data_IF_146194123453
#
_entry.id   IF_146194123453
#
_cell.length_a   1.000
_cell.length_b   1.000
_cell.length_c   1.000
_cell.angle_alpha   90.00
_cell.angle_beta   90.00
_cell.angle_gamma   90.00
#
_symmetry.space_group_name_H-M   'P 1'
#
loop_
_entity.id
_entity.type
_entity.pdbx_description
1 polymer ?
#
# COMPACT_ATOMS: atom_id res chain seq x y z
N UNK A 1 34.04 9.03 5.63
CA UNK A 1 34.28 9.31 3.86
C UNK A 1 34.22 10.32 3.33
N UNK A 2 34.53 10.25 1.93
CA UNK A 2 34.42 11.59 1.51
C UNK A 2 33.04 11.74 1.11
N UNK A 3 31.64 12.44 0.94
CA UNK A 3 30.58 12.33 0.33
C UNK A 3 30.40 12.44 -1.12
N UNK A 4 29.96 11.55 -1.77
CA UNK A 4 29.82 11.51 -3.28
C UNK A 4 29.19 12.44 -3.62
N UNK A 5 28.67 13.95 -3.09
CA UNK A 5 28.64 15.42 -3.47
C UNK A 5 29.33 16.36 -2.97
N UNK A 6 30.18 15.67 -2.54
CA UNK A 6 31.52 16.97 -1.95
C UNK A 6 31.88 18.21 -2.75
N UNK A 7 31.91 18.15 -3.88
CA UNK A 7 32.19 18.98 -5.13
C UNK A 7 32.56 20.65 -4.73
N UNK A 8 31.82 20.93 -4.42
CA UNK A 8 31.65 22.36 -3.70
C UNK A 8 31.87 22.95 -2.44
N UNK A 9 31.70 22.03 -1.12
CA UNK A 9 31.49 21.94 0.21
C UNK A 9 33.04 21.63 0.41
N UNK A 10 33.60 22.18 1.30
CA UNK A 10 34.66 22.05 1.86
C UNK A 10 34.92 21.69 3.48
N UNK A 11 33.53 21.90 4.04
CA UNK A 11 33.64 21.25 5.45
C UNK A 11 33.07 20.16 5.63
N UNK A 12 33.32 20.18 6.82
CA UNK A 12 32.69 18.86 7.53
C UNK A 12 31.59 19.60 7.66
N UNK A 13 30.41 18.52 7.64
CA UNK A 13 29.16 18.35 8.22
C UNK A 13 28.67 18.61 9.07
N UNK A 14 28.08 19.20 9.86
CA UNK A 14 27.17 19.15 11.27
C UNK A 14 26.53 17.74 11.56
N UNK A 15 26.78 16.96 12.74
CA UNK A 15 26.40 15.75 12.89
C UNK A 15 25.22 15.71 13.13
N UNK A 16 24.27 16.55 13.61
CA UNK A 16 23.00 16.84 13.63
C UNK A 16 22.26 17.10 11.64
N UNK A 17 23.10 17.80 11.56
CA UNK A 17 22.05 17.88 9.88
C UNK A 17 22.71 15.94 8.79
N UNK A 18 23.59 15.92 9.36
CA UNK A 18 23.84 14.76 9.03
C UNK A 18 22.51 13.57 9.01
N UNK A 19 22.58 13.41 10.36
CA UNK A 19 21.10 12.57 10.84
C UNK A 19 19.76 13.27 10.49
N UNK A 20 19.58 14.87 10.49
CA UNK A 20 18.42 15.30 9.62
C UNK A 20 18.43 14.87 8.57
N UNK A 21 19.00 15.48 7.57
CA UNK A 21 19.42 14.76 6.15
C UNK A 21 19.47 13.28 5.80
N UNK A 22 19.73 12.41 6.50
CA UNK A 22 19.44 10.85 6.04
C UNK A 22 18.05 10.14 6.45
N UNK A 23 17.74 9.48 5.50
CA UNK A 23 16.87 8.33 5.01
C UNK A 23 16.84 7.10 5.48
N UNK A 24 18.01 6.62 5.69
CA UNK A 24 18.32 5.23 5.50
C UNK A 24 17.70 4.36 6.70
N UNK A 25 17.06 4.62 7.41
CA UNK A 25 16.40 4.67 8.22
C UNK A 25 14.99 4.16 7.87
N UNK A 26 14.34 4.67 7.04
CA UNK A 26 13.44 3.97 6.74
C UNK A 26 13.00 3.73 4.97
N UNK A 27 14.09 4.52 4.17
CA UNK A 27 14.20 4.03 2.63
C UNK A 27 15.09 2.61 1.98
N UNK A 28 15.79 2.12 3.72
CA UNK A 28 16.18 0.59 3.90
C UNK A 28 15.43 -0.32 3.29
N UNK A 29 14.18 -0.38 3.52
CA UNK A 29 13.00 -1.31 2.59
C UNK A 29 13.16 -1.58 1.33
N UNK A 30 13.72 -0.32 0.42
CA UNK A 30 13.56 -0.32 -0.74
C UNK A 30 14.95 -1.17 -1.58
N UNK A 31 15.90 -1.55 -0.31
CA UNK A 31 16.58 -2.59 -0.89
C UNK A 31 16.75 -3.28 -2.10
N UNK A 32 16.03 -4.17 -2.38
CA UNK A 32 15.46 -5.04 -3.59
C UNK A 32 15.29 -4.44 -4.60
N UNK A 33 14.61 -3.53 -4.81
CA UNK A 33 14.31 -2.39 -5.60
C UNK A 33 15.07 -1.46 -6.39
N UNK A 34 16.31 -1.04 -5.27
CA UNK A 34 17.63 -0.23 -5.92
C UNK A 34 18.50 -0.99 -6.46
N UNK A 35 18.57 -1.88 -5.73
CA UNK A 35 19.63 -3.33 -7.22
C UNK A 35 18.85 -3.87 -7.79
N UNK A 36 17.51 -4.22 -7.73
CA UNK A 36 17.40 -4.92 -9.71
C UNK A 36 17.29 -4.09 -10.04
N UNK A 37 16.93 -2.48 -10.09
CA UNK A 37 17.28 -1.25 -10.91
C UNK A 37 18.46 -0.87 -11.18
N UNK A 38 19.69 -0.65 -10.43
CA UNK A 38 21.10 -0.71 -10.24
C UNK A 38 21.87 -2.07 -11.58
N UNK A 39 21.16 -3.40 -11.71
CA UNK A 39 21.52 -4.46 -12.28
C UNK A 39 20.90 -4.09 -13.78
N UNK A 40 19.50 -3.82 -13.77
CA UNK A 40 18.74 -3.05 -15.28
C UNK A 40 19.52 -1.99 -15.82
N UNK A 41 20.31 -1.26 -15.05
CA UNK A 41 20.66 -0.03 -15.43
C UNK A 41 22.66 -0.34 -15.54
N UNK A 42 23.29 -1.09 -15.22
CA UNK A 42 24.63 -1.96 -15.63
C UNK A 42 24.18 -2.82 -16.88
N UNK A 43 22.99 -3.33 -17.03
CA UNK A 43 22.89 -4.27 -18.52
C UNK A 43 23.06 -3.32 -19.42
N UNK A 44 21.71 -1.81 -19.57
CA UNK A 44 21.57 -0.91 -20.54
C UNK A 44 23.39 -0.54 -20.83
N UNK A 45 23.95 -0.31 -19.75
CA UNK A 45 25.55 0.52 -19.53
C UNK A 45 26.63 -0.44 -20.85
N UNK A 46 26.73 -1.58 -20.30
CA UNK A 46 27.01 -2.88 -21.21
C UNK A 46 26.77 -2.75 -22.81
N UNK A 47 25.24 -2.78 -23.04
CA UNK A 47 24.35 -2.80 -24.29
C UNK A 47 24.86 -1.64 -24.47
N UNK A 48 24.69 -0.71 -23.99
CA UNK A 48 25.31 0.65 -25.03
C UNK A 48 26.76 1.03 -25.26
N UNK A 49 27.42 0.15 -24.85
CA UNK A 49 28.78 0.47 -24.44
C UNK A 49 29.70 1.68 -24.21
N UNK A 50 28.77 1.69 -23.24
CA UNK A 50 29.15 2.92 -22.31
C UNK A 50 30.14 2.39 -21.19
N UNK A 51 30.24 1.39 -21.12
CA UNK A 51 31.07 0.18 -19.95
C UNK A 51 31.51 -0.68 -20.71
N UNK A 52 32.24 -1.55 -21.07
CA UNK A 52 32.50 -3.09 -21.10
C UNK A 52 31.11 -4.00 -20.76
N UNK A 53 31.30 -4.91 -21.88
CA UNK A 53 30.23 -6.01 -21.93
C UNK A 53 30.78 -6.63 -20.01
N UNK A 54 31.98 -6.81 -19.93
CA UNK A 54 32.82 -7.16 -18.86
C UNK A 54 32.38 -6.77 -17.45
N UNK A 55 32.43 -5.98 -17.89
CA UNK A 55 32.26 -4.64 -16.54
C UNK A 55 30.75 -4.83 -16.09
N UNK A 56 29.82 -4.87 -17.25
CA UNK A 56 28.82 -5.19 -17.16
C UNK A 56 28.74 -6.03 -16.17
N UNK A 57 28.74 -7.24 -16.75
CA UNK A 57 28.43 -8.48 -15.65
C UNK A 57 29.02 -8.41 -14.42
N UNK A 58 30.51 -8.04 -14.70
CA UNK A 58 31.06 -7.80 -13.28
C UNK A 58 29.70 -7.19 -11.74
N UNK A 59 29.29 -6.12 -12.36
CA UNK A 59 28.37 -5.09 -11.70
C UNK A 59 27.09 -5.82 -11.24
N UNK A 60 26.39 -6.61 -12.28
CA UNK A 60 25.19 -7.31 -12.46
C UNK A 60 25.85 -8.45 -10.75
N UNK A 61 26.83 -9.46 -10.96
CA UNK A 61 27.39 -10.19 -10.47
C UNK A 61 27.75 -9.94 -8.84
N UNK A 62 28.26 -8.74 -8.54
CA UNK A 62 28.14 -8.31 -7.52
C UNK A 62 27.26 -7.61 -6.80
N UNK A 63 26.37 -7.10 -7.29
CA UNK A 63 25.19 -6.59 -7.04
C UNK A 63 24.05 -7.89 -6.72
N UNK A 64 23.95 -8.50 -7.70
CA UNK A 64 23.68 -9.85 -6.85
C UNK A 64 23.95 -10.78 -5.91
N UNK A 65 25.17 -10.73 -5.44
CA UNK A 65 25.84 -10.66 -4.52
C UNK A 65 25.46 -10.51 -3.27
N UNK A 66 25.64 -8.45 -3.18
CA UNK A 66 24.97 -8.16 -1.93
C UNK A 66 23.46 -8.11 -1.80
N UNK A 67 22.60 -8.91 -2.90
CA UNK A 67 21.65 -8.83 -2.17
C UNK A 67 20.72 -10.11 -1.91
N UNK A 68 21.59 -11.11 -2.56
CA UNK A 68 22.20 -12.03 -1.11
C UNK A 68 22.50 -12.37 -0.18
N UNK A 69 23.30 -11.31 0.34
CA UNK A 69 23.86 -11.06 1.35
C UNK A 69 22.91 -10.67 2.13
N UNK A 70 22.33 -9.34 2.01
CA UNK A 70 20.93 -8.85 2.58
C UNK A 70 19.92 -9.90 2.73
N UNK A 71 19.58 -11.06 1.95
CA UNK A 71 18.69 -11.30 2.30
C UNK A 71 18.56 -12.93 2.72
N UNK A 72 20.00 -13.21 2.87
CA UNK A 72 20.36 -14.38 3.90
C UNK A 72 20.86 -13.89 5.48
N UNK A 73 20.63 -12.52 5.53
CA UNK A 73 21.18 -11.56 6.48
C UNK A 73 22.75 -11.67 6.88
N UNK A 74 23.41 -12.14 5.85
CA UNK A 74 25.02 -11.96 5.93
C UNK A 74 25.60 -10.93 5.94
N UNK A 75 25.06 -9.75 4.90
CA UNK A 75 25.42 -8.34 5.45
C UNK A 75 24.00 -7.61 5.79
N UNK A 76 24.58 -6.89 6.54
CA UNK A 76 23.62 -5.86 7.72
C UNK A 76 23.50 -4.25 6.99
N UNK A 77 22.54 -3.72 6.94
CA UNK A 77 22.62 -2.22 6.34
C UNK A 77 22.88 -1.43 7.63
N UNK A 78 23.96 -0.69 7.03
CA UNK A 78 24.35 0.36 7.62
C UNK A 78 23.88 2.00 8.02
N UNK A 79 23.70 1.81 9.08
CA UNK A 79 22.67 3.55 9.63
C UNK A 79 22.60 4.38 9.65
N UNK A 80 24.48 4.25 9.84
CA UNK A 80 25.65 5.43 9.38
C UNK A 80 25.70 6.18 7.77
N UNK A 81 25.16 4.98 6.74
CA UNK A 81 24.43 5.72 5.74
C UNK A 81 23.79 6.45 5.53
N UNK A 82 23.71 7.71 4.14
CA UNK A 82 22.45 8.81 4.22
C UNK A 82 21.62 8.31 3.80
N UNK A 83 21.38 7.43 2.61
CA UNK A 83 20.24 6.45 2.30
C UNK A 83 20.91 5.34 1.65
N UNK A 84 19.89 4.52 1.24
CA UNK A 84 20.28 2.93 0.88
C UNK A 84 21.13 3.00 -0.20
N UNK A 85 20.56 3.26 -1.38
CA UNK A 85 21.49 3.93 -2.76
C UNK A 85 23.02 4.06 -2.03
N UNK A 86 23.35 4.70 -1.51
CA UNK A 86 24.90 5.20 -1.08
C UNK A 86 25.49 3.97 -0.50
N UNK A 87 24.65 3.14 0.56
CA UNK A 87 24.80 2.29 1.04
C UNK A 87 25.30 0.97 0.04
N UNK A 88 24.09 0.79 -0.88
CA UNK A 88 24.68 -0.36 -1.92
C UNK A 88 26.05 0.39 -3.03
N UNK A 89 26.07 1.43 -3.34
CA UNK A 89 27.23 1.58 -4.00
C UNK A 89 28.15 1.93 -3.44
N UNK A 90 28.27 1.82 -2.09
CA UNK A 90 29.62 1.79 -1.07
C UNK A 90 30.00 0.52 -1.12
N UNK A 91 28.92 -0.76 -0.89
CA UNK A 91 29.39 -2.13 -0.29
C UNK A 91 29.71 -2.73 -2.24
N UNK A 92 29.28 -1.70 -2.94
CA UNK A 92 29.75 -2.55 -4.48
C UNK A 92 30.79 -1.97 -4.62
N UNK A 93 31.56 -0.97 -4.30
CA UNK A 93 33.05 -0.36 -4.38
C UNK A 93 33.82 -0.72 -4.06
N UNK A 94 33.95 -1.38 -2.11
CA UNK A 94 34.29 -2.11 -1.96
C UNK A 94 34.69 -3.46 -2.47
N UNK A 95 33.60 -4.26 -2.77
CA UNK A 95 33.84 -5.31 -3.24
C UNK A 95 34.71 -5.24 -4.70
N UNK A 96 34.45 -4.42 -5.57
CA UNK A 96 34.80 -4.11 -7.13
C UNK A 96 35.81 -3.04 -7.52
N UNK A 97 36.43 -2.32 -6.22
CA UNK A 97 36.91 -1.52 -6.64
C UNK A 97 36.78 -0.19 -7.47
N UNK A 98 37.41 -0.12 -8.56
CA UNK A 98 36.77 0.85 -9.75
C UNK A 98 35.71 0.77 -10.70
N UNK A 99 35.68 -0.52 -10.80
CA UNK A 99 34.77 -1.00 -11.62
C UNK A 99 33.22 -0.53 -10.90
N UNK A 100 33.27 -0.67 -9.56
CA UNK A 100 32.09 -0.63 -8.95
C UNK A 100 31.69 1.11 -9.08
N UNK A 101 32.24 1.77 -9.35
CA UNK A 101 32.08 3.30 -9.51
C UNK A 101 31.68 3.56 -10.34
N UNK A 102 31.72 2.33 -11.76
CA UNK A 102 31.00 3.09 -13.14
C UNK A 102 28.97 2.73 -12.78
N UNK A 103 28.72 2.14 -12.42
CA UNK A 103 27.91 1.98 -11.66
C UNK A 103 26.73 3.29 -11.60
N UNK A 104 27.32 4.70 -11.35
CA UNK A 104 26.50 5.74 -11.02
C UNK A 104 26.45 6.61 -12.92
N UNK A 105 27.35 6.48 -13.72
CA UNK A 105 27.37 6.61 -15.33
C UNK A 105 25.88 6.88 -15.77
N UNK A 106 25.52 8.30 -16.16
CA UNK A 106 24.44 8.71 -16.53
C UNK A 106 22.81 8.52 -15.96
N UNK A 107 23.17 8.13 -14.65
CA UNK A 107 22.17 8.15 -13.71
C UNK A 107 22.42 9.53 -12.68
N UNK A 108 21.64 9.81 -11.82
CA UNK A 108 21.36 10.41 -10.58
C UNK A 108 20.42 10.01 -9.57
N UNK A 109 20.74 10.40 -8.53
CA UNK A 109 19.93 9.77 -6.94
C UNK A 109 18.34 9.93 -7.45
N UNK A 110 18.01 11.69 -7.98
CA UNK A 110 16.72 11.79 -8.63
C UNK A 110 15.41 11.24 -8.97
N UNK A 111 16.60 10.39 -10.46
CA UNK A 111 15.85 9.13 -11.15
C UNK A 111 15.75 8.10 -10.35
N UNK A 112 16.58 7.70 -9.96
CA UNK A 112 16.81 6.13 -9.34
C UNK A 112 15.78 5.85 -8.05
N UNK A 113 15.64 7.23 -7.39
CA UNK A 113 15.03 6.84 -6.32
C UNK A 113 13.44 7.30 -6.40
N UNK A 114 12.78 7.47 -7.53
CA UNK A 114 11.82 7.97 -8.31
C UNK A 114 11.44 6.71 -8.98
N UNK A 115 11.83 5.80 -9.47
CA UNK A 115 12.35 4.25 -9.99
C UNK A 115 11.91 3.56 -8.86
N UNK A 116 12.64 3.19 -7.98
CA UNK A 116 12.87 2.60 -6.43
C UNK A 116 11.51 2.50 -5.68
N UNK A 117 10.93 3.96 -5.73
CA UNK A 117 9.59 4.08 -5.10
C UNK A 117 8.76 3.76 -5.91
N UNK A 118 8.88 3.85 -6.77
CA UNK A 118 7.68 3.43 -8.57
C UNK A 118 7.21 1.42 -8.23
N UNK A 119 8.60 1.09 -8.34
CA UNK A 119 9.11 -0.47 -8.16
C UNK A 119 8.35 -0.98 -6.84
N UNK A 120 8.72 -0.51 -5.59
CA UNK A 120 8.16 -0.77 -4.64
C UNK A 120 6.46 -0.69 -4.11
N UNK A 121 5.64 0.12 -4.61
CA UNK A 121 4.39 0.91 -4.66
C UNK A 121 3.53 -0.28 -5.52
N UNK A 122 4.44 -0.77 -6.74
CA UNK A 122 3.63 -1.65 -8.04
C UNK A 122 3.67 -3.04 -6.97
N UNK A 123 4.82 -3.53 -6.20
CA UNK A 123 4.48 -4.33 -5.90
C UNK A 123 3.86 -4.80 -4.58
N UNK A 124 3.18 -3.52 -3.80
CA UNK A 124 2.53 -3.28 -2.50
C UNK A 124 1.38 -3.26 -3.44
N UNK A 125 1.21 -2.42 -4.48
CA UNK A 125 -0.23 -2.85 -4.61
C UNK A 125 -0.81 -4.32 -5.20
N UNK A 126 0.31 -5.01 -5.82
CA UNK A 126 -0.28 -6.56 -6.32
C UNK A 126 -0.25 -6.96 -5.00
N UNK A 127 0.22 -7.19 -3.62
CA UNK A 127 0.15 -7.82 -2.16
C UNK A 127 -1.47 -7.37 -1.82
N UNK A 128 -1.71 -5.98 -1.91
CA UNK A 128 -2.92 -5.39 -1.42
C UNK A 128 -4.20 -6.17 -1.85
N UNK A 129 -4.19 -5.89 -3.31
CA UNK A 129 -5.06 -6.27 -4.23
C UNK A 129 -5.05 -8.35 -4.58
N UNK A 130 -4.21 -8.84 -4.15
CA UNK A 130 -4.67 -10.11 -3.18
C UNK A 130 -4.96 -10.66 -1.90
N UNK A 131 -4.63 -9.75 -1.26
CA UNK A 131 -4.85 -9.47 0.51
C UNK A 131 -6.91 -9.66 0.23
N UNK A 132 -6.99 -8.33 -0.96
CA UNK A 132 -8.63 -7.67 -1.13
C UNK A 132 -9.36 -9.28 -1.75
N UNK A 133 -8.46 -9.77 -2.67
CA UNK A 133 -9.23 -10.87 -3.24
C UNK A 133 -9.49 -12.18 -2.32
N UNK A 134 -8.51 -12.14 -1.16
CA UNK A 134 -8.56 -13.49 -0.40
C UNK A 134 -10.02 -12.94 0.88
N UNK A 135 -9.99 -11.60 1.06
CA UNK A 135 -10.75 -10.77 1.90
C UNK A 135 -12.44 -11.16 1.04
N UNK A 136 -12.38 -11.06 -0.12
CA UNK A 136 -13.73 -10.80 -1.11
C UNK A 136 -14.21 -12.13 -1.08
N UNK A 137 -12.98 -13.10 -1.05
CA UNK A 137 -13.68 -14.79 -1.20
C UNK A 137 -14.67 -14.89 0.28
N UNK A 138 -13.36 -14.75 1.52
CA UNK A 138 -14.06 -14.81 2.75
C UNK A 138 -15.47 -14.52 3.04
N UNK A 139 -15.67 -13.23 2.43
CA UNK A 139 -16.94 -12.55 2.49
C UNK A 139 -17.98 -13.30 1.75
N UNK A 140 -17.84 -13.85 0.29
CA UNK A 140 -18.49 -14.40 -0.52
C UNK A 140 -18.94 -16.40 0.19
N UNK A 141 -17.70 -16.80 1.00
CA UNK A 141 -18.47 -17.76 1.66
C UNK A 141 -19.00 -17.68 2.65
N UNK A 142 -19.14 -16.45 3.69
CA UNK A 142 -19.96 -16.66 4.56
C UNK A 142 -21.23 -16.11 3.71
N UNK A 143 -21.14 -15.03 2.52
CA UNK A 143 -22.42 -14.76 1.96
C UNK A 143 -23.33 -16.11 1.62
N UNK A 144 -22.82 -16.88 0.83
CA UNK A 144 -23.36 -17.94 0.69
C UNK A 144 -23.91 -19.33 1.73
N UNK A 145 -22.76 -18.87 3.14
CA UNK A 145 -23.87 -19.95 4.27
C UNK A 145 -24.66 -19.31 4.35
N UNK A 146 -24.82 -17.76 4.70
CA UNK A 146 -25.87 -17.11 5.03
C UNK A 146 -27.14 -16.70 4.42
N UNK A 147 -27.16 -17.24 2.68
CA UNK A 147 -28.07 -16.07 1.90
C UNK A 147 -29.22 -16.73 2.28
N UNK A 148 -29.71 -17.61 3.23
CA UNK A 148 -31.32 -17.66 3.57
C UNK A 148 -31.49 -16.77 5.06
N UNK A 149 -30.21 -16.30 5.63
CA UNK A 149 -30.45 -16.28 7.46
C UNK A 149 -30.88 -14.94 7.31
N UNK A 150 -32.66 -14.54 7.60
CA UNK A 150 -33.58 -13.50 7.66
C UNK A 150 -32.38 -12.48 8.79
N UNK A 151 -32.27 -11.43 8.09
CA UNK A 151 -31.76 -10.23 9.54
C UNK A 151 -32.94 -8.98 9.20
N UNK A 152 -33.33 -8.10 10.30
CA UNK A 152 -33.56 -6.73 9.98
C UNK A 152 -32.53 -5.52 9.21
N UNK A 153 -33.16 -5.28 8.25
CA UNK A 153 -32.15 -4.10 7.43
C UNK A 153 -32.35 -2.96 7.98
N UNK A 154 -31.60 -2.23 8.46
CA UNK A 154 -31.75 -1.16 8.59
C UNK A 154 -31.39 0.71 8.13
N UNK A 155 -31.59 1.24 8.12
CA UNK A 155 -31.86 2.80 7.57
C UNK A 155 -32.01 3.44 8.84
N UNK A 156 -30.94 4.74 8.95
CA UNK A 156 -30.84 6.03 10.29
C UNK A 156 -30.97 4.96 11.92
N UNK A 157 -30.23 3.64 11.69
CA UNK A 157 -30.26 2.95 13.05
C UNK A 157 -31.48 2.50 13.48
N UNK A 158 -32.64 2.81 12.19
CA UNK A 158 -33.97 1.86 12.40
C UNK A 158 -34.64 0.54 11.64
N UNK A 159 -34.81 -0.22 12.31
CA UNK A 159 -35.43 -1.07 11.32
C UNK A 159 -36.37 -1.37 10.29
N UNK A 160 -35.75 -1.49 9.05
CA UNK A 160 -36.57 -1.12 7.73
C UNK A 160 -37.35 -2.24 7.36
N UNK A 161 -36.38 -2.87 6.65
CA UNK A 161 -37.17 -4.10 5.41
C UNK A 161 -36.43 -5.01 5.91
N UNK A 162 -37.18 -6.59 5.87
CA UNK A 162 -36.19 -7.89 6.11
C UNK A 162 -35.56 -7.87 5.04
N UNK A 163 -33.94 -8.37 5.45
CA UNK A 163 -32.95 -8.94 4.53
C UNK A 163 -32.68 -10.11 5.01
N UNK A 164 -31.07 -10.62 3.93
CA UNK A 164 -30.62 -11.83 4.69
C UNK A 164 -29.27 -11.08 4.60
N UNK A 165 -29.00 -11.74 5.61
CA UNK A 165 -27.24 -11.35 6.12
C UNK A 165 -26.23 -11.75 4.64
N UNK A 166 -26.23 -12.83 4.01
CA UNK A 166 -25.77 -12.80 2.87
C UNK A 166 -25.81 -11.71 1.70
N UNK A 167 -27.24 -10.83 1.61
CA UNK A 167 -27.40 -9.73 1.15
C UNK A 167 -26.42 -8.82 1.47
N UNK A 168 -26.86 -8.56 3.32
CA UNK A 168 -25.91 -7.36 3.34
C UNK A 168 -24.41 -7.42 2.96
N UNK A 169 -23.64 -8.36 3.45
CA UNK A 169 -22.56 -9.06 2.95
C UNK A 169 -21.85 -8.63 2.04
N UNK A 170 -22.56 -9.12 0.68
CA UNK A 170 -22.41 -8.97 -0.44
C UNK A 170 -22.43 -7.00 -0.67
N UNK A 171 -22.90 -6.29 0.11
CA UNK A 171 -22.78 -4.65 -0.14
C UNK A 171 -21.31 -4.23 -0.23
N UNK A 172 -20.59 -5.45 0.97
CA UNK A 172 -19.36 -4.90 1.23
C UNK A 172 -18.34 -5.68 0.12
N UNK A 173 -18.50 -6.94 -0.33
CA UNK A 173 -18.07 -7.14 -1.27
C UNK A 173 -17.77 -6.42 -2.29
N UNK A 174 -19.34 -5.79 -2.92
CA UNK A 174 -18.94 -4.60 -3.58
C UNK A 174 -18.45 -3.70 -3.60
N UNK A 175 -17.88 -3.39 -2.81
CA UNK A 175 -16.89 -2.03 -2.10
C UNK A 175 -15.36 -2.21 -2.39
N UNK A 176 -15.66 -4.11 -2.02
CA UNK A 176 -13.94 -4.09 -1.81
C UNK A 176 -13.68 -4.34 -3.32
N UNK A 177 -14.64 -4.84 -4.23
CA UNK A 177 -14.16 -5.17 -5.50
C UNK A 177 -13.80 -3.90 -6.47
N UNK A 178 -14.75 -2.60 -5.89
CA UNK A 178 -14.21 -1.53 -6.75
C UNK A 178 -13.03 -0.98 -5.60
N UNK A 179 -12.75 -1.30 -4.56
CA UNK A 179 -11.45 -0.78 -4.17
C UNK A 179 -9.94 -1.78 -4.93
N UNK A 180 -10.15 -3.03 -4.91
CA UNK A 180 -9.16 -3.74 -5.91
C UNK A 180 -9.31 -3.21 -7.46
N UNK A 181 -9.95 -2.78 -7.65
CA UNK A 181 -10.29 -1.86 -9.05
C UNK A 181 -9.81 -0.40 -8.91
N UNK A 182 -9.58 0.63 -8.05
CA UNK A 182 -9.21 1.60 -7.77
C UNK A 182 -7.26 1.56 -7.52
N UNK A 183 -6.59 0.44 -6.73
CA UNK A 183 -5.43 -0.37 -6.92
C UNK A 183 -5.34 -0.43 -8.27
N UNK A 184 -5.60 -1.12 -9.16
CA UNK A 184 -5.43 -1.26 -10.19
C UNK A 184 -5.39 -0.64 -11.69
N UNK A 185 -6.14 0.58 -11.36
CA UNK A 185 -6.02 2.09 -11.63
C UNK A 185 -5.00 2.61 -11.17
N UNK A 186 -4.55 2.56 -10.16
CA UNK A 186 -3.26 3.76 -10.20
C UNK A 186 -2.31 3.01 -10.37
N UNK A 187 -1.77 1.46 -10.31
CA UNK A 187 -0.93 0.78 -11.22
C UNK A 187 -0.32 1.04 -12.49
N UNK A 188 -1.63 1.40 -13.58
CA UNK A 188 -1.51 1.61 -14.65
C UNK A 188 -1.08 2.95 -15.07
N UNK A 189 -1.08 3.95 -14.27
CA UNK A 189 -0.46 5.36 -13.96
C UNK A 189 1.02 5.31 -13.69
N UNK A 190 1.13 4.20 -12.42
CA UNK A 190 2.62 4.13 -11.47
C UNK A 190 3.54 3.14 -13.22
N UNK A 191 2.84 2.63 -13.94
CA UNK A 191 4.04 1.60 -14.22
C UNK A 191 4.39 2.41 -15.27
N UNK A 192 5.04 3.49 -15.59
CA UNK A 192 6.28 4.33 -16.11
C UNK A 192 7.55 4.64 -15.60
N UNK A 193 8.41 4.34 -16.66
CA UNK A 193 10.08 4.13 -15.73
C UNK A 193 9.99 5.82 -16.01
N UNK A 194 10.76 6.24 -14.82
CA UNK A 194 11.73 7.60 -14.94
C UNK A 194 13.01 7.48 -15.36
N UNK A 195 13.63 6.23 -15.07
CA UNK A 195 15.03 6.08 -15.37
C UNK A 195 15.81 6.70 -16.91
N UNK A 196 16.56 7.02 -16.64
CA UNK A 196 17.62 7.99 -17.84
C UNK A 196 17.18 9.29 -17.69
N UNK A 197 15.75 9.96 -16.60
CA UNK A 197 15.73 11.62 -16.75
C UNK A 197 16.62 12.16 -15.78
N UNK A 198 18.09 11.30 -15.57
CA UNK A 198 19.10 11.74 -14.54
C UNK A 198 18.14 12.77 -13.25
N UNK A 199 18.80 13.94 -13.44
CA UNK A 199 18.97 14.90 -12.32
C UNK A 199 17.35 15.72 -12.75
N UNK A 200 17.11 16.06 -13.95
CA UNK A 200 15.84 16.87 -14.91
C UNK A 200 16.48 16.58 -15.79
N UNK A 201 17.31 16.62 -16.68
CA UNK A 201 17.56 16.65 -18.28
C UNK A 201 17.99 16.30 -19.19
N UNK A 202 18.29 14.92 -18.50
CA UNK A 202 18.66 13.72 -19.22
C UNK A 202 20.18 13.77 -18.87
N UNK A 203 20.54 12.77 -19.99
CA UNK A 203 21.44 13.21 -20.00
C UNK A 203 22.63 13.14 -22.00
N UNK A 204 24.02 13.14 -21.89
CA UNK A 204 24.33 13.13 -23.10
C UNK A 204 24.94 11.98 -23.44
N UNK A 205 24.87 10.91 -22.93
CA UNK A 205 25.34 9.08 -23.10
C UNK A 205 24.09 8.58 -23.77
N UNK A 206 24.44 7.79 -25.06
CA UNK A 206 23.20 7.26 -25.90
C UNK A 206 22.90 6.06 -24.99
N UNK A 207 22.13 6.58 -23.98
CA UNK A 207 21.27 5.25 -23.44
C UNK A 207 20.15 4.68 -23.62
N UNK A 208 19.65 3.45 -23.58
CA UNK A 208 18.44 2.62 -24.23
C UNK A 208 16.97 3.18 -22.95
N UNK A 209 16.59 3.81 -22.80
CA UNK A 209 15.41 3.99 -21.19
C UNK A 209 14.41 3.01 -21.45
N UNK A 210 14.07 2.39 -22.75
CA UNK A 210 13.60 1.47 -23.39
C UNK A 210 13.48 -0.20 -23.06
N UNK A 211 14.74 -0.30 -22.90
CA UNK A 211 15.72 -1.18 -22.33
C UNK A 211 15.66 -2.13 -21.03
N UNK A 212 16.05 -0.58 -20.52
CA UNK A 212 16.08 -0.64 -18.78
C UNK A 212 14.38 -0.56 -18.53
N UNK A 213 13.42 0.14 -19.07
CA UNK A 213 12.05 0.11 -18.43
C UNK A 213 11.38 -1.44 -19.04
N UNK A 214 11.96 -2.15 -20.18
CA UNK A 214 11.27 -3.91 -20.20
C UNK A 214 11.99 -4.49 -19.28
N UNK A 215 13.25 -4.52 -19.18
CA UNK A 215 13.80 -5.04 -18.00
C UNK A 215 13.23 -5.12 -16.97
N UNK A 216 12.68 -3.86 -16.40
CA UNK A 216 11.77 -3.45 -14.76
C UNK A 216 10.35 -3.80 -15.06
N UNK A 217 10.16 -4.59 -16.10
CA UNK A 217 8.76 -5.00 -16.37
C UNK A 217 7.34 -3.19 -16.57
N UNK A 218 7.99 -2.81 -16.87
CA UNK A 218 7.38 -0.80 -17.15
C UNK A 218 6.73 -1.10 -18.22
N UNK A 219 5.33 -0.48 -18.38
CA UNK A 219 4.60 -0.48 -19.63
C UNK A 219 5.27 0.30 -20.32
N UNK A 220 5.95 1.60 -20.25
CA UNK A 220 6.62 2.44 -20.88
C UNK A 220 7.56 3.48 -19.94
N UNK A 221 8.26 4.20 -20.57
CA UNK A 221 8.82 5.49 -20.00
C UNK A 221 7.91 6.59 -19.57
N UNK A 222 8.45 7.56 -19.01
CA UNK A 222 8.44 8.93 -18.52
C UNK A 222 9.02 9.84 -19.48
N UNK A 223 8.25 10.65 -20.63
CA UNK A 223 8.74 11.38 -21.32
C UNK A 223 9.46 12.33 -21.46
N UNK A 224 8.71 13.16 -20.28
CA UNK A 224 9.61 14.28 -19.96
C UNK A 224 10.32 14.14 -18.42
N UNK A 225 11.75 14.21 -18.91
CA UNK A 225 12.42 14.20 -17.95
C UNK A 225 12.53 15.09 -16.42
N UNK A 226 12.22 15.99 -16.36
CA UNK A 226 11.80 16.78 -15.65
C UNK A 226 10.49 16.41 -14.49
N UNK A 227 9.55 16.10 -15.35
CA UNK A 227 8.48 15.50 -14.81
C UNK A 227 8.50 14.09 -14.70
N UNK A 228 9.32 13.51 -14.94
CA UNK A 228 9.80 11.84 -14.67
C UNK A 228 10.50 11.78 -13.33
N UNK A 229 11.32 12.98 -12.73
CA UNK A 229 11.83 12.99 -11.56
C UNK A 229 11.24 13.56 -10.16
N UNK A 230 10.09 14.67 -10.50
CA UNK A 230 9.31 15.59 -9.92
C UNK A 230 7.90 14.50 -9.74
N UNK A 231 7.29 13.91 -10.36
CA UNK A 231 6.13 13.38 -10.01
C UNK A 231 5.92 12.13 -9.00
N UNK A 232 4.74 12.31 -8.00
CA UNK A 232 4.92 11.83 -7.11
C UNK A 232 3.00 11.41 -7.27
N UNK A 233 2.13 11.56 -8.28
CA UNK A 233 0.60 11.09 -8.55
C UNK A 233 0.69 9.82 -8.23
N UNK A 234 1.87 9.27 -8.74
CA UNK A 234 1.03 7.55 -8.21
C UNK A 234 1.39 7.35 -6.63
N UNK A 235 2.31 7.86 -5.77
CA UNK A 235 1.92 7.90 -4.42
C UNK A 235 0.56 8.67 -3.71
N UNK A 236 0.35 9.65 -4.48
CA UNK A 236 -1.13 10.45 -3.65
C UNK A 236 -2.35 9.08 -4.48
N UNK A 237 -2.14 8.92 -5.39
CA UNK A 237 -3.10 7.77 -5.94
C UNK A 237 -3.12 6.50 -4.97
N UNK A 238 -2.11 6.05 -4.92
CA UNK A 238 -2.37 4.91 -3.76
C UNK A 238 -3.04 5.23 -2.78
N UNK A 239 -2.23 6.88 -2.14
CA UNK A 239 -3.05 6.73 -1.13
C UNK A 239 -4.42 7.32 -0.84
N UNK A 240 -4.97 7.43 -1.94
CA UNK A 240 -6.28 7.89 -2.17
C UNK A 240 -6.98 6.03 -2.54
N UNK A 241 -6.35 5.79 -2.94
CA UNK A 241 -7.18 4.54 -2.76
C UNK A 241 -7.41 3.31 -1.41
N UNK A 242 -5.88 3.17 -1.07
CA UNK A 242 -6.10 3.21 0.22
C UNK A 242 -6.94 3.63 1.68
N UNK A 243 -7.19 5.22 1.32
CA UNK A 243 -8.35 6.05 2.08
C UNK A 243 -9.16 5.34 1.95
N UNK A 244 -9.51 5.38 0.67
CA UNK A 244 -10.96 4.58 0.53
C UNK A 244 -11.17 3.08 0.69
N UNK A 245 -10.77 2.66 0.56
CA UNK A 245 -10.47 1.15 1.57
C UNK A 245 -10.30 1.12 2.74
N UNK A 246 -9.99 1.60 3.35
CA UNK A 246 -10.22 1.99 5.07
C UNK A 246 -11.27 2.49 5.33
N UNK A 247 -11.89 3.42 4.44
CA UNK A 247 -13.15 3.98 4.61
C UNK A 247 -14.54 2.96 4.65
N UNK A 248 -14.54 2.14 3.98
CA UNK A 248 -15.34 0.74 3.48
C UNK A 248 -15.02 -0.37 4.91
N UNK A 249 -13.11 -0.54 5.27
CA UNK A 249 -13.40 -1.73 6.40
C UNK A 249 -13.71 -0.89 7.99
N UNK A 250 -13.62 0.81 8.16
CA UNK A 250 -14.22 1.24 9.32
C UNK A 250 -15.77 1.23 9.25
N UNK A 251 -16.09 1.11 8.07
CA UNK A 251 -17.76 1.06 7.63
C UNK A 251 -18.16 -0.48 8.40
N UNK A 252 -17.44 -1.22 7.73
CA UNK A 252 -18.08 -2.85 8.54
C UNK A 252 -17.61 -3.32 9.76
N UNK A 253 -15.92 -2.29 9.77
CA UNK A 253 -15.69 -2.41 11.62
C UNK A 253 -16.85 -1.97 12.38
N UNK A 254 -17.59 -0.84 12.22
CA UNK A 254 -18.69 -0.60 13.24
C UNK A 254 -19.74 -1.44 12.93
N UNK A 255 -20.20 -1.86 12.27
CA UNK A 255 -21.41 -3.00 11.79
C UNK A 255 -20.93 -4.12 12.56
N UNK A 256 -19.93 -4.44 12.73
CA UNK A 256 -19.16 -5.72 13.47
C UNK A 256 -18.91 -5.60 14.91
N UNK A 257 -18.87 -3.95 15.35
CA UNK A 257 -18.89 -3.52 16.70
C UNK A 257 -20.74 -3.78 17.12
N UNK A 258 -21.50 -3.01 16.55
CA UNK A 258 -23.04 -2.86 16.79
C UNK A 258 -23.44 -4.59 16.48
N UNK A 259 -22.89 -5.55 15.72
CA UNK A 259 -23.58 -6.87 15.93
C UNK A 259 -23.18 -7.54 16.94
N UNK A 260 -21.93 -7.27 17.71
CA UNK A 260 -21.05 -8.24 18.50
C UNK A 260 -21.76 -7.35 19.89
N UNK A 261 -22.45 -6.26 19.87
CA UNK A 261 -22.91 -6.04 21.39
C UNK A 261 -23.71 -6.47 22.27
N UNK A 262 -24.28 -6.47 23.47
CA UNK A 262 -25.40 -6.79 23.60
C UNK A 262 -26.31 -7.10 23.45
N UNK A 263 -26.94 -5.48 23.07
CA UNK A 263 -28.22 -5.06 22.33
C UNK A 263 -28.09 -5.69 21.17
N UNK A 264 -27.83 -6.32 20.12
CA UNK A 264 -27.86 -6.51 18.43
C UNK A 264 -27.58 -8.20 18.90
N UNK A 265 -26.20 -8.55 19.00
CA UNK A 265 -26.40 -10.33 19.58
C UNK A 265 -26.16 -10.73 18.09
N UNK A 266 -26.42 -10.45 17.23
CA UNK A 266 -26.07 -10.69 15.81
C UNK A 266 -25.06 -11.93 15.15
N UNK A 267 -23.65 -11.61 15.58
CA UNK A 267 -22.77 -12.06 15.68
C UNK A 267 -21.78 -12.17 16.78
N UNK A 268 -21.01 -13.42 16.54
CA UNK A 268 -20.29 -13.51 18.17
C UNK A 268 -18.55 -13.50 17.43
N UNK A 269 -17.49 -12.42 17.48
CA UNK A 269 -16.34 -12.98 17.37
C UNK A 269 -15.79 -13.62 18.00
N UNK A 270 -14.60 -14.35 17.08
CA UNK A 270 -14.35 -15.38 18.20
C UNK A 270 -12.79 -14.58 19.02
N UNK A 271 -12.16 -15.61 20.06
CA UNK A 271 -11.65 -15.14 21.05
C UNK A 271 -10.30 -14.78 20.45
N UNK A 272 -9.83 -15.05 19.61
CA UNK A 272 -8.53 -14.90 18.77
C UNK A 272 -8.28 -13.33 18.47
N UNK A 273 -10.07 -12.55 18.34
CA UNK A 273 -10.01 -11.08 17.67
C UNK A 273 -10.75 -10.66 18.69
N UNK A 274 -10.37 -11.16 20.05
CA UNK A 274 -11.51 -9.88 20.95
C UNK A 274 -10.16 -10.55 22.37
N UNK A 275 -10.40 -9.12 23.16
CA UNK A 275 -9.68 -9.17 24.58
C UNK A 275 -11.20 -8.80 25.37
N UNK A 276 -10.82 -9.77 26.39
CA UNK A 276 -11.71 -9.92 28.34
C UNK A 276 -11.16 -8.38 29.00
N UNK A 277 -12.03 -8.58 29.84
CA UNK A 277 -11.47 -7.54 30.96
C UNK A 277 -11.24 -8.44 32.41
N UNK A 278 -9.74 -7.56 32.84
CA UNK A 278 -9.47 -8.14 34.04
C UNK A 278 -10.49 -8.24 35.09
N UNK A 279 -11.33 -7.15 35.65
CA UNK A 279 -12.13 -6.89 36.14
C UNK A 279 -13.83 -7.37 36.05
N UNK A 280 -14.24 -7.54 34.68
CA UNK A 280 -15.60 -7.92 34.29
C UNK A 280 -15.42 -9.14 33.20
N UNK A 281 -15.92 -10.77 33.62
CA UNK A 281 -15.42 -11.58 33.17
C UNK A 281 -16.18 -12.09 32.29
N UNK A 282 -17.42 -11.32 32.40
CA UNK A 282 -18.78 -11.54 31.24
C UNK A 282 -18.17 -10.59 29.74
N UNK A 283 -17.16 -9.76 30.19
CA UNK A 283 -16.93 -8.94 29.03
C UNK A 283 -15.89 -9.09 27.65
N UNK A 284 -16.60 -9.07 26.49
CA UNK A 284 -15.71 -9.41 25.54
C UNK A 284 -15.64 -7.96 24.77
N UNK A 285 -14.76 -7.64 24.56
CA UNK A 285 -14.16 -6.16 23.55
C UNK A 285 -14.23 -6.65 22.12
N UNK A 286 -14.68 -6.12 21.01
CA UNK A 286 -14.48 -6.30 19.69
C UNK A 286 -12.99 -5.21 19.04
N UNK A 287 -12.59 -5.56 20.18
CA UNK A 287 -10.57 -4.45 19.78
C UNK A 287 -10.68 -4.41 18.61
N UNK A 288 -10.23 -5.64 18.01
CA UNK A 288 -9.80 -5.71 16.41
C UNK A 288 -10.46 -4.89 15.37
N UNK A 289 -11.58 -5.02 15.51
CA UNK A 289 -12.60 -4.19 14.91
C UNK A 289 -12.62 -2.75 15.17
N UNK A 290 -12.34 -2.05 16.26
CA UNK A 290 -12.06 -1.18 16.84
C UNK A 290 -10.94 -0.39 16.42
N UNK A 291 -9.73 -0.96 16.29
CA UNK A 291 -8.45 -1.11 16.09
C UNK A 291 -8.52 -0.35 14.34
N UNK A 292 -9.27 -1.39 13.48
CA UNK A 292 -9.37 -1.01 11.84
C UNK A 292 -9.93 0.13 11.89
N UNK A 293 -11.07 0.34 12.71
CA UNK A 293 -12.02 1.83 12.29
C UNK A 293 -10.85 2.87 13.22
N UNK A 294 -10.45 2.68 13.82
CA UNK A 294 -9.40 3.87 14.35
C UNK A 294 -7.70 4.10 13.55
N UNK A 295 -7.43 3.03 13.15
CA UNK A 295 -6.13 2.86 11.76
C UNK A 295 -6.62 4.23 10.41
N UNK A 296 -8.55 3.70 10.61
CA UNK A 296 -8.45 4.63 9.25
C UNK A 296 -7.83 6.46 8.77
N UNK A 297 -8.01 7.42 10.42
CA UNK A 297 -7.79 7.97 10.17
C UNK A 297 -6.13 8.40 10.10
N UNK A 298 -5.45 7.34 10.74
CA UNK A 298 -4.16 7.24 9.88
C UNK A 298 -3.83 7.51 8.61
N UNK A 299 -4.29 6.59 7.97
CA UNK A 299 -4.04 6.88 6.37
C UNK A 299 -4.61 7.66 5.66
N UNK A 300 -5.53 8.49 6.64
CA UNK A 300 -5.99 9.98 6.49
C UNK A 300 -5.20 10.65 6.20
N UNK A 301 -4.71 10.89 7.32
CA UNK A 301 -3.06 11.41 7.44
C UNK A 301 -2.23 11.38 6.77
N UNK A 302 -1.85 10.42 6.01
CA UNK A 302 -0.84 10.15 5.42
C UNK A 302 -1.01 10.59 4.50
N UNK A 303 -2.11 10.60 3.35
CA UNK A 303 -2.68 11.05 2.11
C UNK A 303 -2.49 12.97 2.26
N UNK A 304 -2.90 13.33 3.24
CA UNK A 304 -3.08 14.86 3.72
C UNK A 304 -1.65 15.62 3.32
N UNK A 305 -0.78 14.50 4.06
CA UNK A 305 0.69 14.78 4.48
C UNK A 305 1.50 15.16 3.28
N UNK A 306 1.23 13.92 2.79
CA UNK A 306 1.81 14.09 1.17
C UNK A 306 1.26 15.42 0.08
N UNK A 307 -0.03 15.25 0.19
CA UNK A 307 -0.98 15.93 -0.97
C UNK A 307 -0.07 17.65 -0.07
N UNK A 308 0.26 17.65 0.87
CA UNK A 308 0.55 18.98 2.13
C UNK A 308 1.50 19.33 1.37
N UNK A 309 3.18 18.68 1.83
CA UNK A 309 4.18 18.61 0.96
C UNK A 309 4.44 18.67 -0.07
N UNK A 310 3.33 18.39 -1.19
CA UNK A 310 3.42 18.53 -2.87
C UNK A 310 2.78 19.64 -3.39
N UNK A 311 2.00 20.27 -2.63
CA UNK A 311 1.25 21.72 -3.16
C UNK A 311 2.02 22.51 -3.34
N UNK A 312 3.08 22.96 -2.98
CA UNK A 312 3.96 24.29 -3.00
C UNK A 312 5.21 24.32 -3.81
N UNK A 313 5.84 23.19 -3.92
CA UNK A 313 7.16 22.83 -4.32
C UNK A 313 7.38 22.95 -5.78
N UNK A 314 8.66 23.72 -6.27
CA UNK A 314 8.36 23.72 -7.53
C UNK A 314 9.44 22.77 -8.27
N UNK A 315 9.10 22.48 -9.42
CA UNK A 315 9.65 21.35 -10.31
C UNK A 315 11.28 21.40 -10.01
N UNK A 316 12.02 20.52 -9.98
CA UNK A 316 12.23 19.33 -10.69
C UNK A 316 12.31 18.24 -8.87
N UNK A 317 13.09 18.43 -8.55
CA UNK A 317 13.42 18.01 -7.36
C UNK A 317 13.23 18.66 -6.28
N UNK A 318 12.77 18.48 -4.98
CA UNK A 318 13.14 19.57 -4.08
C UNK A 318 13.23 18.22 -2.80
N UNK A 319 14.00 18.51 -1.49
CA UNK A 319 14.34 17.56 -0.54
C UNK A 319 13.31 17.18 0.28
N UNK A 320 12.11 18.03 0.57
CA UNK A 320 10.68 18.29 0.54
C UNK A 320 10.07 16.58 0.16
N UNK A 321 10.76 16.13 -0.87
CA UNK A 321 9.98 14.86 -1.71
C UNK A 321 10.54 13.60 -1.12
N UNK A 322 11.38 13.84 0.00
CA UNK A 322 12.29 12.81 1.15
C UNK A 322 10.90 12.14 2.04
N UNK A 323 10.32 13.08 2.13
CA UNK A 323 8.80 12.75 3.38
C UNK A 323 7.44 12.21 2.28
N UNK A 324 7.65 11.70 1.19
CA UNK A 324 6.81 11.06 0.81
C UNK A 324 7.08 9.63 1.18
N UNK A 325 8.47 9.00 1.15
CA UNK A 325 8.08 7.37 1.57
C UNK A 325 7.69 7.20 3.22
N UNK A 326 7.91 8.25 4.21
CA UNK A 326 7.30 7.84 5.49
C UNK A 326 5.81 7.74 5.64
N UNK A 327 4.90 8.58 4.66
CA UNK A 327 3.88 8.61 4.44
C UNK A 327 3.00 7.42 4.11
N UNK A 328 3.78 7.23 2.76
CA UNK A 328 3.41 6.02 2.02
C UNK A 328 3.69 4.84 2.76
N UNK A 329 5.28 4.60 3.28
CA UNK A 329 5.48 3.46 3.89
C UNK A 329 4.17 3.13 5.37
N UNK A 330 4.28 4.14 6.22
CA UNK A 330 3.51 3.90 7.12
C UNK A 330 1.77 3.35 6.76
N UNK A 331 1.22 4.05 5.09
CA UNK A 331 0.10 3.40 5.05
C UNK A 331 0.13 2.37 4.52
N UNK A 332 1.19 1.65 3.90
CA UNK A 332 1.30 0.22 3.40
C UNK A 332 0.96 -0.34 4.45
N UNK A 333 2.05 -0.37 5.72
CA UNK A 333 2.14 -1.28 6.39
C UNK A 333 0.68 -1.19 7.63
N UNK A 334 0.02 -0.64 7.64
CA UNK A 334 -1.51 0.61 8.08
C UNK A 334 -2.52 -0.75 7.69
N UNK A 335 -2.24 -0.89 6.14
CA UNK A 335 -3.46 -1.44 5.12
C UNK A 335 -3.04 -2.76 5.42
N UNK A 336 -1.61 -3.21 5.27
CA UNK A 336 -1.34 -4.70 5.15
C UNK A 336 -2.15 -5.41 6.72
N UNK A 337 -1.57 -4.80 7.51
CA UNK A 337 -2.11 -5.55 9.13
C UNK A 337 -3.67 -5.38 8.84
N UNK A 338 -4.38 -4.48 8.97
CA UNK A 338 -5.85 -4.20 8.76
C UNK A 338 -6.43 -5.58 8.16
N UNK A 339 -6.02 -5.78 6.49
CA UNK A 339 -6.45 -6.88 6.08
C UNK A 339 -6.36 -8.09 6.44
N UNK A 340 -5.08 -8.22 6.94
CA UNK A 340 -4.24 -9.14 7.81
C UNK A 340 -5.26 -9.45 8.60
N UNK A 341 -5.75 -8.92 9.53
CA UNK A 341 -6.83 -9.08 10.66
C UNK A 341 -8.00 -9.18 10.28
N UNK A 342 -8.72 -8.03 9.67
CA UNK A 342 -9.81 -8.53 9.52
C UNK A 342 -10.67 -9.66 7.90
N UNK A 343 -9.60 -10.44 7.73
CA UNK A 343 -9.52 -11.36 6.91
C UNK A 343 -10.10 -13.03 7.62
N UNK A 344 -9.54 -13.24 8.61
CA UNK A 344 -9.45 -14.40 9.84
C UNK A 344 -10.59 -14.01 10.92
N UNK A 345 -10.90 -12.82 11.55
CA UNK A 345 -11.86 -12.03 11.93
C UNK A 345 -13.14 -12.60 11.11
N UNK A 346 -13.79 -12.61 9.64
CA UNK A 346 -14.76 -12.71 9.00
C UNK A 346 -15.12 -14.62 9.11
N UNK A 347 -14.14 -14.88 8.69
CA UNK A 347 -13.65 -16.27 8.72
C UNK A 347 -14.13 -17.12 9.92
N UNK A 348 -13.47 -16.44 11.10
CA UNK A 348 -13.66 -17.02 12.22
C UNK A 348 -15.13 -16.53 13.29
N UNK A 349 -15.77 -15.79 12.60
CA UNK A 349 -16.76 -14.84 13.22
C UNK A 349 -18.34 -16.19 13.19
N UNK A 350 -18.92 -16.04 14.49
CA UNK A 350 -19.93 -17.21 14.67
C UNK A 350 -21.61 -16.06 14.50
N UNK A 351 -21.70 -16.85 13.92
CA UNK A 351 -23.77 -15.80 13.29
C UNK A 351 -24.60 -16.29 14.32
N UNK A 352 -25.51 -15.25 14.77
CA UNK A 352 -26.40 -15.84 15.70
C UNK A 352 -27.87 -15.88 14.88
N UNK A 353 -27.69 -16.51 13.92
CA UNK A 353 -29.29 -16.23 13.22
C UNK A 353 -30.62 -16.31 13.46
N UNK A 354 -30.85 -17.07 14.86
CA UNK A 354 -31.81 -16.90 15.28
C UNK A 354 -32.10 -15.87 16.46
N UNK A 355 -30.93 -14.86 16.50
CA UNK A 355 -31.18 -13.20 17.19
C UNK A 355 -31.55 -12.46 16.28
N UNK A 356 -31.01 -12.49 15.00
CA UNK A 356 -31.54 -12.11 13.63
C UNK A 356 -32.77 -12.11 13.70
N UNK A 357 -33.15 -13.59 12.99
CA UNK A 357 -34.71 -13.98 13.09
C UNK A 357 -35.76 -13.58 13.86
N UNK A 358 -35.55 -13.46 15.35
CA UNK A 358 -36.13 -12.28 16.83
C UNK A 358 -35.99 -11.03 16.26
N UNK A 359 -34.90 -10.72 15.90
CA UNK A 359 -34.93 -8.82 16.01
C UNK A 359 -36.05 -9.01 14.58
N UNK A 360 -35.86 -9.46 13.80
CA UNK A 360 -36.57 -9.09 11.82
C UNK A 360 -38.45 -9.50 12.34
N UNK A 361 -38.76 -10.40 13.48
CA UNK A 361 -40.06 -10.65 13.84
C UNK A 361 -40.79 -8.91 15.26
N UNK A 362 -39.71 -8.55 14.99
CA UNK A 362 -40.31 -7.16 16.07
C UNK A 362 -40.05 -5.80 14.93
N UNK A 363 -41.75 -5.18 15.06
CA UNK A 363 -41.69 -3.89 14.50
C UNK A 363 -42.62 -3.69 13.03
N UNK A 364 -43.15 -4.77 12.61
CA UNK A 364 -44.22 -4.82 11.49
C UNK A 364 -43.12 -4.52 10.26
N UNK A 365 -41.38 -5.13 10.03
CA UNK A 365 -40.88 -4.66 9.28
C UNK A 365 -41.25 -5.13 7.63
N UNK A 366 -42.08 -5.71 7.58
CA UNK A 366 -42.90 -6.68 6.61
C UNK A 366 -44.33 -5.56 6.26
N UNK A 367 -44.73 -4.44 6.99
CA UNK A 367 -45.29 -3.58 6.39
C UNK A 367 -45.89 -2.89 5.49
N UNK A 368 -44.62 -2.74 4.20
CA UNK A 368 -44.47 -2.16 3.44
C UNK A 368 -45.32 -3.74 1.96
N UNK A 369 -44.36 -4.36 2.55
CA UNK A 369 -44.74 -5.71 1.61
C UNK A 369 -46.42 -6.52 1.55
N UNK A 370 -46.71 -5.99 3.08
CA UNK A 370 -48.45 -6.01 3.31
C UNK A 370 -49.33 -5.05 2.63
N UNK A 371 -48.54 -3.87 2.48
CA UNK A 371 -49.25 -2.64 1.89
C UNK A 371 -48.98 -3.05 0.16
N UNK A 372 -47.81 -3.02 -0.53
CA UNK A 372 -47.84 -3.43 -1.50
C UNK A 372 -48.87 -4.81 -2.15
N UNK A 373 -49.04 -5.55 -1.48
CA UNK A 373 -49.71 -7.22 -1.87
C UNK A 373 -50.87 -6.75 -1.90
N UNK A 374 -51.62 -5.94 -1.07
CA UNK A 374 -53.23 -4.73 -0.85
C UNK A 374 -53.02 -4.37 -2.15
N UNK A 375 -52.17 -3.69 -2.64
CA UNK A 375 -52.50 -2.55 -3.67
C UNK A 375 -52.23 -3.52 -5.09
N UNK A 376 -51.69 -4.52 -5.17
CA UNK A 376 -51.85 -5.65 -6.01
C UNK A 376 -53.30 -5.99 -5.94
N UNK A 377 -54.06 -6.42 -5.49
CA UNK A 377 -55.02 -7.39 -5.28
C UNK A 377 -56.54 -6.09 -4.88
N UNK A 378 -56.05 -5.23 -5.71
CA UNK A 378 -57.13 -3.78 -5.47
C UNK A 378 -58.07 -2.88 -4.13
N UNK A 379 -57.27 -3.90 -3.43
CA UNK A 379 -58.11 -3.15 -1.90
C UNK A 379 -56.97 -2.55 -1.48
N UNK A 380 -56.41 -1.95 -1.79
CA UNK A 380 -55.74 -0.30 -1.31
C UNK A 380 -55.43 0.80 -3.04
N UNK A 381 -55.20 1.88 -1.86
CA UNK A 381 -54.31 2.53 -3.05
C UNK A 381 -53.24 3.24 -2.61
N UNK A 382 -52.02 3.18 -3.19
CA UNK A 382 -50.84 3.73 -2.87
C UNK A 382 -50.55 5.14 -2.63
#
# INVERSE_FOLDING_TARGET
>A
MAKMWAGRTQGQTDVLADDFNSSIRFDSRMYRQDITGSMAHASMLGAKKIITEQEAQTLIDGLGGILNDLDSGKLTIDLSCEDIHMFVEQVLTERLGDVGKKLHTARSRNDQVALDLRMYLRDEIESVREKLRVLIEALLHSAEEYKATILPGYTHLQRAQPITFGHHLMAYVMMLMRDRDRFADANKRLNCSPIGSCALAGTTYDTDRRMEAAQLGFSDICYNSIDGVSDRDFCVEFLSAAATMMMHLSRFSEELILWSSWEFKFVELSDAYTTGSSIMPQKKNPDMAELIRGKTGRVYGDLMALLTTLKGIPLAYNKDMQEDKESVFDAVDTIHMCLDVMTPMIETMHVRGDNMKRAAQTGFINATDLADYLVKIGRAHV
#
